data_IF_430938578698
#
_entry.id   IF_430938578698
#
_cell.length_a   1.000
_cell.length_b   1.000
_cell.length_c   1.000
_cell.angle_alpha   90.00
_cell.angle_beta   90.00
_cell.angle_gamma   90.00
#
_symmetry.space_group_name_H-M   'P 1'
#
loop_
_entity.id
_entity.type
_entity.pdbx_description
1 polymer ?
#
# COMPACT_ATOMS: atom_id res chain seq x y z
N UNK A 1 -0.75 -28.70 3.54
CA UNK A 1 -0.21 -27.87 2.81
C UNK A 1 0.96 -26.78 3.12
N UNK A 2 2.20 -26.77 2.58
CA UNK A 2 3.13 -25.64 3.35
C UNK A 2 2.71 -24.32 2.36
N UNK A 3 2.68 -23.15 3.67
CA UNK A 3 2.59 -21.85 3.64
C UNK A 3 3.40 -21.46 3.66
N UNK A 4 3.74 -20.57 2.60
CA UNK A 4 5.03 -19.61 2.31
C UNK A 4 4.88 -18.19 2.84
N UNK A 5 5.32 -17.39 3.64
CA UNK A 5 5.31 -16.13 4.07
C UNK A 5 6.04 -15.51 3.75
N UNK A 6 5.69 -14.09 2.97
CA UNK A 6 6.99 -13.35 2.56
C UNK A 6 7.03 -12.07 3.93
N UNK A 7 8.36 -11.76 3.95
CA UNK A 7 8.37 -10.58 5.00
C UNK A 7 8.37 -9.41 4.15
N UNK A 8 7.51 -8.37 4.35
CA UNK A 8 7.68 -7.13 3.77
C UNK A 8 7.80 -5.86 4.85
N UNK A 9 8.78 -4.96 4.49
CA UNK A 9 8.88 -3.44 5.27
C UNK A 9 8.06 -2.29 4.83
N UNK A 10 6.85 -2.03 5.31
CA UNK A 10 6.09 -0.90 5.26
C UNK A 10 6.77 0.05 5.17
N UNK A 11 6.62 1.19 3.69
CA UNK A 11 7.12 1.79 2.89
C UNK A 11 7.05 3.21 3.86
N UNK A 12 5.98 3.48 4.26
CA UNK A 12 5.39 4.44 5.28
C UNK A 12 5.91 4.55 6.55
N UNK A 13 5.22 3.30 7.41
CA UNK A 13 5.91 3.37 8.81
C UNK A 13 6.80 2.59 9.01
N UNK A 14 7.86 1.79 8.61
CA UNK A 14 8.61 0.85 8.53
C UNK A 14 8.42 -0.74 9.42
N UNK A 15 6.99 -0.94 9.41
CA UNK A 15 6.48 -1.86 10.18
C UNK A 15 7.02 -3.18 9.23
N UNK A 16 7.44 -4.13 9.84
CA UNK A 16 7.56 -5.32 9.35
C UNK A 16 6.06 -6.30 9.77
N UNK A 17 5.89 -6.71 8.48
CA UNK A 17 4.77 -7.62 8.19
C UNK A 17 5.09 -8.99 7.15
N UNK A 18 3.95 -9.71 7.65
CA UNK A 18 4.16 -11.06 6.97
C UNK A 18 3.29 -11.15 6.20
N UNK A 19 3.24 -11.79 4.72
CA UNK A 19 2.17 -12.23 3.72
C UNK A 19 2.19 -13.19 3.05
N UNK A 20 1.30 -14.10 3.00
CA UNK A 20 0.95 -15.50 2.69
C UNK A 20 1.10 -15.76 0.47
N UNK A 21 1.66 -16.27 0.26
CA UNK A 21 1.91 -16.35 -1.57
C UNK A 21 0.39 -16.24 -1.96
N UNK A 22 -0.65 -16.64 -1.22
CA UNK A 22 -2.27 -16.34 -1.82
C UNK A 22 -2.85 -14.99 -1.45
N UNK A 23 -2.56 -14.48 -0.66
CA UNK A 23 -2.55 -12.80 -0.11
C UNK A 23 -1.27 -11.76 -1.01
N UNK A 24 -0.65 -12.30 -1.61
CA UNK A 24 0.46 -11.64 -2.16
C UNK A 24 -0.18 -11.09 -3.98
N UNK A 25 -0.06 -9.64 -3.33
CA UNK A 25 -0.73 -8.95 -4.73
C UNK A 25 0.39 -7.69 -4.91
N UNK A 26 2.02 -7.96 -4.24
CA UNK A 26 2.58 -6.88 -4.73
C UNK A 26 2.80 -6.13 -2.98
N UNK A 27 2.29 -5.93 -1.92
CA UNK A 27 2.01 -5.27 -0.56
C UNK A 27 2.89 -4.49 -0.48
N UNK A 28 2.77 -3.26 -0.18
CA UNK A 28 4.13 -2.06 0.31
C UNK A 28 4.17 -1.86 1.18
N UNK A 29 2.24 -1.35 1.86
CA UNK A 29 1.90 -0.75 2.90
C UNK A 29 1.73 -1.63 3.88
N UNK A 30 1.41 -1.83 5.50
CA UNK A 30 0.82 -2.78 6.29
C UNK A 30 -0.76 -2.57 5.91
N UNK A 31 -1.03 -1.33 5.77
CA UNK A 31 -2.63 -0.63 6.13
C UNK A 31 -2.66 0.32 5.01
N UNK A 32 -3.95 0.34 4.76
CA UNK A 32 -4.66 1.91 4.35
C UNK A 32 -4.12 2.79 4.56
N UNK A 33 -4.31 2.95 6.37
CA UNK A 33 -4.23 3.98 6.48
C UNK A 33 -2.12 4.29 6.32
N UNK A 34 -1.82 3.66 6.08
CA UNK A 34 -0.30 3.60 5.50
C UNK A 34 0.15 4.13 3.56
N UNK A 35 -1.18 3.60 3.23
CA UNK A 35 -1.38 3.78 2.28
C UNK A 35 -1.70 4.98 1.59
N UNK A 36 -2.88 4.99 1.97
CA UNK A 36 -3.20 6.92 1.75
C UNK A 36 -2.68 8.01 1.71
N UNK A 37 -1.58 8.28 2.89
CA UNK A 37 -0.85 9.43 2.94
C UNK A 37 0.37 9.20 2.27
N UNK A 38 0.29 7.93 1.69
CA UNK A 38 1.65 7.81 0.31
C UNK A 38 0.91 8.27 -0.80
N UNK A 39 -0.19 8.03 -0.89
CA UNK A 39 -0.54 8.25 -2.41
C UNK A 39 -0.91 9.37 -2.38
N UNK A 40 -1.16 10.18 -1.64
CA UNK A 40 -1.78 11.61 -1.40
C UNK A 40 -0.03 12.37 -1.27
N UNK A 41 0.72 12.00 -1.02
CA UNK A 41 2.03 12.49 -1.39
C UNK A 41 3.14 12.52 -2.30
N UNK A 42 2.37 10.97 -3.19
CA UNK A 42 2.53 11.19 -4.98
C UNK A 42 2.03 12.28 -5.79
N UNK A 43 0.52 11.96 -5.12
CA UNK A 43 -0.02 12.92 -5.94
C UNK A 43 0.10 14.39 -5.64
N UNK A 44 0.14 14.70 -4.39
CA UNK A 44 0.47 16.29 -4.29
C UNK A 44 2.32 16.80 -5.00
N UNK A 45 3.09 15.76 -5.27
CA UNK A 45 4.19 15.84 -6.06
C UNK A 45 3.92 16.22 -7.46
N UNK A 46 3.52 15.23 -7.72
CA UNK A 46 2.30 15.10 -9.25
C UNK A 46 1.77 16.38 -9.73
N UNK A 47 1.18 17.09 -8.99
CA UNK A 47 0.29 18.20 -8.82
C UNK A 47 1.34 19.46 -9.04
N UNK A 48 2.48 19.13 -7.97
CA UNK A 48 3.03 20.32 -8.13
C UNK A 48 3.73 20.86 -9.10
N UNK A 49 4.33 19.46 -9.72
CA UNK A 49 5.44 19.51 -10.83
C UNK A 49 4.11 20.07 -12.12
N UNK A 50 2.91 19.33 -12.21
CA UNK A 50 1.77 19.97 -13.11
C UNK A 50 1.74 21.37 -13.14
N UNK A 51 1.49 22.14 -11.97
CA UNK A 51 1.67 23.29 -11.72
C UNK A 51 2.22 24.14 -12.57
N UNK A 52 3.18 23.78 -12.50
CA UNK A 52 4.63 24.46 -12.61
C UNK A 52 4.85 24.32 -14.12
N UNK A 53 4.27 23.63 -15.27
CA UNK A 53 4.01 23.79 -16.57
C UNK A 53 2.94 24.73 -17.52
N UNK A 54 3.52 25.15 -18.11
CA UNK A 54 2.48 26.24 -19.21
C UNK A 54 0.89 26.02 -19.57
N UNK A 55 1.05 24.48 -19.73
CA UNK A 55 -0.31 23.47 -19.30
C UNK A 55 -1.33 23.62 -18.01
N UNK A 56 -0.44 23.45 -16.99
CA UNK A 56 -0.90 23.46 -15.61
C UNK A 56 -1.49 25.13 -15.33
N UNK A 57 -0.51 26.07 -15.18
CA UNK A 57 -0.53 27.42 -15.25
C UNK A 57 -2.03 27.86 -16.32
N UNK A 58 -2.08 27.47 -17.40
CA UNK A 58 -3.32 28.26 -18.62
C UNK A 58 -4.40 27.60 -17.87
N UNK A 59 -4.58 25.94 -17.60
CA UNK A 59 -5.80 25.71 -16.89
C UNK A 59 -6.26 26.23 -15.20
N UNK A 60 -5.33 26.70 -14.41
CA UNK A 60 -5.23 27.17 -13.36
C UNK A 60 -5.58 28.30 -13.65
N UNK A 61 -5.75 28.99 -14.69
CA UNK A 61 -5.49 30.65 -14.87
C UNK A 61 -7.38 30.49 -15.31
N UNK A 62 -7.94 29.75 -16.38
CA UNK A 62 -8.77 28.96 -16.71
C UNK A 62 -9.72 29.24 -15.47
N UNK A 63 -9.51 27.77 -14.65
CA UNK A 63 -10.60 27.70 -13.43
C UNK A 63 -10.80 28.85 -12.61
N UNK A 64 -9.52 29.73 -12.31
CA UNK A 64 -9.75 30.89 -11.75
C UNK A 64 -11.12 31.78 -12.22
N UNK A 65 -10.47 32.09 -13.32
CA UNK A 65 -11.51 32.82 -14.19
C UNK A 65 -13.08 32.50 -13.93
N UNK A 66 -13.61 31.39 -14.40
CA UNK A 66 -14.76 30.45 -13.97
C UNK A 66 -15.25 30.13 -12.50
N UNK A 67 -14.24 30.40 -11.66
CA UNK A 67 -14.61 30.84 -10.12
C UNK A 67 -15.01 32.36 -10.24
N UNK A 68 -14.18 33.30 -10.56
CA UNK A 68 -14.55 34.74 -10.68
C UNK A 68 -16.32 34.67 -10.90
N UNK A 69 -16.20 34.49 -12.49
CA UNK A 69 -17.99 34.61 -13.20
C UNK A 69 -18.33 33.81 -12.34
N UNK A 70 -18.73 33.23 -11.13
CA UNK A 70 -19.93 32.33 -10.54
C UNK A 70 -20.03 31.18 -11.35
N UNK A 71 -19.36 30.62 -12.69
CA UNK A 71 -19.43 29.60 -13.68
C UNK A 71 -19.11 28.20 -12.58
N UNK A 72 -18.68 28.27 -11.67
CA UNK A 72 -18.37 27.12 -10.80
C UNK A 72 -19.54 26.56 -10.32
N UNK A 73 -20.40 25.91 -10.96
CA UNK A 73 -21.36 24.93 -10.04
C UNK A 73 -20.82 24.26 -8.98
N UNK A 74 -21.28 24.51 -7.69
CA UNK A 74 -20.83 24.05 -6.45
C UNK A 74 -21.64 22.97 -6.17
N UNK A 75 -21.20 21.59 -6.43
CA UNK A 75 -22.12 20.28 -6.30
C UNK A 75 -21.44 20.68 -4.38
N UNK A 76 -22.74 20.69 -3.63
CA UNK A 76 -22.30 20.75 -2.25
C UNK A 76 -22.57 19.46 -1.80
N UNK A 77 -22.70 18.19 -2.21
CA UNK A 77 -22.69 16.70 -1.86
C UNK A 77 -21.49 16.67 -1.76
N UNK A 78 -20.18 16.67 -1.36
CA UNK A 78 -19.03 15.97 -0.73
C UNK A 78 -19.48 15.80 0.90
N UNK A 79 -20.06 15.46 1.43
CA UNK A 79 -19.59 14.96 2.71
C UNK A 79 -18.18 14.67 3.01
N UNK A 80 -17.70 15.20 3.91
CA UNK A 80 -16.75 15.12 4.45
C UNK A 80 -16.07 13.92 4.61
N UNK A 81 -14.69 12.68 4.13
CA UNK A 81 -14.70 11.85 3.63
C UNK A 81 -13.16 11.84 4.56
N UNK A 82 -13.50 12.72 5.66
CA UNK A 82 -11.84 12.27 6.67
C UNK A 82 -12.90 11.23 7.38
N UNK A 83 -11.80 10.00 7.51
CA UNK A 83 -12.34 9.22 8.30
C UNK A 83 -12.16 9.69 9.54
N UNK A 84 -13.00 9.43 10.87
CA UNK A 84 -12.79 9.32 12.26
C UNK A 84 -11.43 8.65 12.34
N UNK A 85 -10.44 9.22 12.65
CA UNK A 85 -9.23 8.97 13.51
C UNK A 85 -9.26 7.67 14.43
N UNK A 86 -9.67 5.81 13.96
CA UNK A 86 -9.61 4.75 14.81
C UNK A 86 -8.38 5.04 15.45
N UNK A 87 -8.48 5.30 16.69
CA UNK A 87 -7.05 4.71 17.54
C UNK A 87 -6.76 3.98 17.58
N UNK A 88 -5.74 3.90 17.69
CA UNK A 88 -4.64 2.52 17.83
C UNK A 88 -4.98 1.69 18.77
N UNK A 89 -5.70 0.30 18.42
CA UNK A 89 -5.34 -0.55 19.11
C UNK A 89 -4.42 -1.35 19.11
N UNK A 90 -3.54 -0.72 19.71
CA UNK A 90 -1.92 -1.42 19.73
C UNK A 90 -1.87 -2.48 20.56
N UNK A 91 -2.09 -3.92 19.55
CA UNK A 91 -1.63 -5.36 20.14
C UNK A 91 -0.09 -5.07 19.74
N UNK A 92 0.68 -4.88 20.23
CA UNK A 92 1.38 -5.26 20.92
C UNK A 92 1.50 -6.61 21.31
N UNK A 93 1.28 -7.66 20.64
CA UNK A 93 1.49 -9.19 20.96
C UNK A 93 2.76 -9.68 20.92
N UNK A 94 3.92 -9.33 21.38
CA UNK A 94 5.09 -10.17 20.98
C UNK A 94 4.91 -10.76 21.83
N UNK A 95 4.31 -12.14 21.38
CA UNK A 95 4.16 -13.67 22.13
C UNK A 95 4.20 -14.76 20.76
N UNK A 96 5.60 -15.18 21.39
CA UNK A 96 5.69 -16.73 20.74
C UNK A 96 5.67 -17.11 19.50
N UNK A 97 6.23 -16.28 18.58
CA UNK A 97 7.33 -16.80 17.50
C UNK A 97 7.11 -17.88 16.54
N UNK A 98 5.47 -17.73 15.95
CA UNK A 98 5.62 -17.84 14.67
C UNK A 98 4.83 -17.14 13.78
N UNK A 99 5.78 -16.56 12.76
CA UNK A 99 5.42 -15.64 11.87
C UNK A 99 3.82 -16.21 11.16
N UNK A 100 2.95 -15.33 11.09
CA UNK A 100 1.75 -15.19 10.15
C UNK A 100 1.21 -14.01 9.32
N UNK A 101 0.74 -14.52 8.33
CA UNK A 101 0.16 -13.66 7.13
C UNK A 101 -0.75 -12.46 7.97
N UNK A 102 -0.49 -11.41 7.78
CA UNK A 102 -0.99 -10.37 8.25
C UNK A 102 -2.56 -10.00 7.72
N UNK A 103 -3.36 -10.35 6.95
CA UNK A 103 -4.53 -10.30 6.04
C UNK A 103 -5.27 -11.63 6.51
N UNK A 104 -4.90 -12.75 6.39
CA UNK A 104 -5.56 -13.69 6.77
C UNK A 104 -5.30 -14.92 7.86
N UNK A 105 -4.25 -14.48 8.38
CA UNK A 105 -3.54 -15.11 10.07
C UNK A 105 -2.92 -16.36 9.43
N UNK A 106 -2.42 -16.84 8.60
CA UNK A 106 -2.62 -18.01 8.23
C UNK A 106 -0.41 -17.75 8.75
N UNK A 107 -0.33 -19.17 9.45
CA UNK A 107 1.04 -19.43 9.73
C UNK A 107 1.63 -19.98 8.31
N UNK A 108 3.14 -19.96 8.56
CA UNK A 108 3.90 -20.52 7.81
C UNK A 108 5.56 -20.27 7.49
N UNK A 109 6.04 -20.63 6.87
CA UNK A 109 7.60 -20.27 6.41
C UNK A 109 7.87 -19.29 5.97
N UNK A 110 8.85 -18.68 6.93
CA UNK A 110 9.66 -17.21 5.86
C UNK A 110 10.18 -17.74 4.80
N UNK A 111 10.21 -16.45 3.86
CA UNK A 111 10.99 -16.79 2.50
C UNK A 111 10.88 -15.60 1.90
N UNK A 112 12.42 -15.25 1.24
CA UNK A 112 12.40 -14.01 0.72
C UNK A 112 11.82 -13.87 -0.93
N UNK A 113 11.79 -15.34 -1.21
CA UNK A 113 10.53 -14.98 -2.74
C UNK A 113 9.70 -16.48 -2.43
N UNK A 114 8.72 -16.00 -2.96
CA UNK A 114 7.58 -17.32 -3.26
C UNK A 114 8.16 -18.18 -4.32
N UNK A 115 8.17 -19.17 -3.55
CA UNK A 115 8.88 -20.18 -5.19
C UNK A 115 7.91 -20.31 -5.74
N UNK A 116 8.38 -20.97 -6.87
CA UNK A 116 7.41 -20.36 -8.71
C UNK A 116 6.65 -21.80 -8.40
N UNK A 117 5.20 -21.61 -8.87
CA UNK A 117 4.62 -22.81 -8.98
C UNK A 117 4.73 -23.32 -10.36
N UNK A 118 5.04 -24.66 -10.38
CA UNK A 118 4.92 -25.65 -11.54
C UNK A 118 3.46 -25.93 -11.65
N UNK A 119 3.32 -26.03 -13.27
CA UNK A 119 2.15 -26.80 -13.42
C UNK A 119 1.73 -27.80 -12.94
N UNK A 120 0.59 -28.10 -11.75
CA UNK A 120 0.46 -29.26 -11.45
C UNK A 120 1.10 -29.14 -9.28
N UNK A 121 1.00 -28.30 -9.24
CA UNK A 121 0.81 -27.58 -7.55
C UNK A 121 1.90 -28.40 -6.81
N UNK A 122 2.65 -28.87 -7.36
CA UNK A 122 4.09 -28.80 -6.25
C UNK A 122 4.54 -27.86 -6.76
N UNK A 123 5.26 -27.35 -5.53
CA UNK A 123 6.29 -26.40 -5.14
C UNK A 123 7.80 -27.58 -5.35
N UNK A 124 8.93 -27.10 -5.85
CA UNK A 124 9.97 -26.92 -6.12
C UNK A 124 10.43 -26.68 -4.77
N UNK A 125 11.30 -26.87 -3.89
CA UNK A 125 11.92 -26.29 -2.92
C UNK A 125 13.16 -26.50 -3.67
N UNK A 126 13.37 -25.46 -4.45
CA UNK A 126 14.74 -25.15 -4.73
C UNK A 126 15.78 -24.84 -3.94
N UNK A 127 16.53 -25.43 -3.06
CA UNK A 127 17.26 -25.58 -1.89
C UNK A 127 17.98 -24.73 -2.13
N UNK A 128 18.47 -23.49 -1.80
CA UNK A 128 19.74 -23.13 -1.00
C UNK A 128 20.47 -24.09 -1.87
N UNK A 129 21.44 -23.68 -2.83
CA UNK A 129 22.83 -24.14 -2.69
C UNK A 129 24.11 -22.72 -3.56
N UNK A 130 24.99 -22.42 -2.60
CA UNK A 130 25.58 -21.87 -3.20
C UNK A 130 25.46 -20.42 -3.61
N UNK A 131 25.65 -18.94 -2.46
CA UNK A 131 27.20 -17.92 -2.71
C UNK A 131 28.16 -18.75 -2.29
N UNK A 132 29.07 -18.80 -3.23
CA UNK A 132 30.51 -18.83 -3.05
C UNK A 132 31.03 -17.57 -3.02
#
# INVERSE_FOLDING_TARGET
MKTFLRKIICRWCGKIFYVCQSCWHGQAYCSDTCRDPAKKKIHNKAQKLYRQTEKGKSAHAAAERRRRLGQSKKNMDDASTTPPSDHDNNSHNISSMTPCCHFCGAKGIVVEQFPHREYGGRYTIDIFTNYC
#
